data_IF_414143677900
#
_entry.id   IF_414143677900
#
_cell.length_a   1.000
_cell.length_b   1.000
_cell.length_c   1.000
_cell.angle_alpha   90.00
_cell.angle_beta   90.00
_cell.angle_gamma   90.00
#
_symmetry.space_group_name_H-M   'P 1'
#
loop_
_entity.id
_entity.type
_entity.pdbx_description
1 polymer ?
#
# COMPACT_ATOMS: atom_id res chain seq x y z
N UNK A 1 -13.61 9.72 29.20
CA UNK A 1 -14.38 9.47 28.26
C UNK A 1 -15.41 7.95 28.79
N UNK A 2 -16.61 8.05 28.46
CA UNK A 2 -17.40 6.72 29.02
C UNK A 2 -16.97 5.52 29.56
N UNK A 3 -16.91 5.02 27.96
CA UNK A 3 -15.96 3.56 27.56
C UNK A 3 -14.50 3.32 28.27
N UNK A 4 -13.92 4.40 27.70
CA UNK A 4 -12.47 4.49 29.15
C UNK A 4 -12.57 4.56 30.20
N UNK A 5 -13.25 5.11 30.72
CA UNK A 5 -13.54 5.10 32.89
C UNK A 5 -13.89 4.02 32.55
N UNK A 6 -15.32 3.07 31.99
CA UNK A 6 -15.66 1.48 32.01
C UNK A 6 -14.75 0.06 32.06
N UNK A 7 -13.51 0.67 31.16
CA UNK A 7 -12.50 0.18 30.94
C UNK A 7 -11.95 0.12 32.57
N UNK A 8 -11.41 1.01 32.18
CA UNK A 8 -10.26 0.95 33.51
C UNK A 8 -10.93 0.23 34.88
N UNK A 9 -12.13 0.34 35.21
CA UNK A 9 -12.45 -0.54 36.24
C UNK A 9 -12.30 -2.04 36.14
N UNK A 10 -11.82 -2.90 34.78
CA UNK A 10 -11.74 -4.21 34.40
C UNK A 10 -10.50 -4.76 35.06
N UNK A 11 -10.02 -5.33 35.57
CA UNK A 11 -8.80 -5.99 35.80
C UNK A 11 -8.94 -7.25 34.77
N UNK A 12 -7.92 -7.43 34.45
CA UNK A 12 -7.34 -8.84 34.10
C UNK A 12 -7.51 -8.79 32.24
N UNK A 13 -7.74 -7.36 31.65
CA UNK A 13 -7.69 -7.75 30.29
C UNK A 13 -6.70 -6.20 29.88
N UNK A 14 -5.69 -6.75 30.43
CA UNK A 14 -4.59 -5.84 30.19
C UNK A 14 -3.77 -6.09 28.72
N UNK A 15 -3.58 -7.44 28.30
CA UNK A 15 -3.41 -7.77 26.76
C UNK A 15 -4.43 -7.51 25.86
N UNK A 16 -5.74 -6.91 26.13
CA UNK A 16 -6.36 -5.85 25.32
C UNK A 16 -6.84 -4.50 25.33
N UNK A 17 -5.88 -4.06 26.45
CA UNK A 17 -5.59 -2.56 26.88
C UNK A 17 -4.06 -1.69 26.57
N UNK A 18 -4.32 -0.49 25.68
CA UNK A 18 -3.11 0.13 25.65
C UNK A 18 -1.97 0.06 26.55
N UNK A 19 -0.85 1.55 26.36
CA UNK A 19 -0.18 1.81 27.50
C UNK A 19 -1.20 2.99 28.60
N UNK A 20 -1.93 3.57 28.48
CA UNK A 20 -2.87 4.40 29.08
C UNK A 20 -3.98 3.38 30.35
N UNK A 21 -3.51 2.07 30.18
CA UNK A 21 -5.04 1.30 30.75
C UNK A 21 -6.29 1.34 29.23
N UNK A 22 -6.05 2.31 28.99
CA UNK A 22 -7.53 2.20 28.15
C UNK A 22 -7.51 0.97 26.77
N UNK A 23 -8.94 0.72 26.52
CA UNK A 23 -8.57 -0.25 25.46
C UNK A 23 -8.14 0.14 23.86
N UNK A 24 -7.42 -0.65 23.37
CA UNK A 24 -6.67 -0.78 21.98
C UNK A 24 -7.92 -0.34 21.27
N UNK A 25 -7.49 0.74 20.30
CA UNK A 25 -8.44 0.71 19.15
C UNK A 25 -8.88 0.02 18.30
N UNK A 26 -8.13 -1.40 18.37
CA UNK A 26 -8.28 -3.13 17.80
C UNK A 26 -9.34 -3.25 18.72
N UNK A 27 -9.12 -3.32 20.13
CA UNK A 27 -10.35 -3.93 20.98
C UNK A 27 -11.83 -3.06 20.77
N UNK A 28 -11.96 -1.80 20.50
CA UNK A 28 -13.20 -1.53 20.45
C UNK A 28 -13.82 -1.93 18.90
N UNK A 29 -13.25 -1.86 18.08
CA UNK A 29 -13.37 -2.18 16.69
C UNK A 29 -13.77 -3.75 16.16
N UNK A 30 -12.86 -4.67 17.10
CA UNK A 30 -13.14 -6.26 16.88
C UNK A 30 -13.77 -6.83 17.59
N UNK A 31 -13.80 -6.53 18.63
CA UNK A 31 -14.46 -6.79 20.33
C UNK A 31 -15.57 -5.92 20.23
N UNK A 32 -15.26 -4.78 21.80
CA UNK A 32 -16.19 -3.59 21.89
C UNK A 32 -17.87 -3.85 21.20
N UNK A 33 -17.12 -2.77 20.12
CA UNK A 33 -18.38 -2.40 19.11
C UNK A 33 -19.16 -3.85 18.49
N UNK A 34 -18.49 -4.81 17.61
CA UNK A 34 -19.41 -5.56 17.11
C UNK A 34 -19.90 -6.50 17.84
N UNK A 35 -19.51 -7.24 19.19
CA UNK A 35 -19.81 -8.03 19.99
C UNK A 35 -20.64 -7.92 21.56
N UNK A 36 -20.28 -6.90 21.89
CA UNK A 36 -20.36 -6.51 23.51
C UNK A 36 -21.55 -5.14 23.14
N UNK A 37 -21.20 -3.94 23.00
CA UNK A 37 -22.07 -3.26 22.63
C UNK A 37 -22.97 -2.87 21.58
N UNK A 38 -22.67 -3.43 20.44
CA UNK A 38 -23.44 -3.80 19.04
C UNK A 38 -24.38 -2.39 19.28
N UNK A 39 -23.79 -1.71 18.35
CA UNK A 39 -24.50 -0.30 18.52
C UNK A 39 -25.68 0.15 17.64
N UNK A 40 -25.53 -0.92 16.72
CA UNK A 40 -26.84 -1.34 15.65
C UNK A 40 -28.33 -1.82 16.23
N UNK A 41 -27.70 -3.06 17.21
CA UNK A 41 -29.01 -3.48 18.02
C UNK A 41 -29.33 -2.37 19.41
N UNK A 42 -28.09 -1.68 19.53
CA UNK A 42 -27.86 -1.03 20.98
C UNK A 42 -28.20 0.59 20.11
N UNK A 43 -29.02 1.34 19.54
CA UNK A 43 -28.81 2.52 19.09
C UNK A 43 -28.54 3.86 20.17
N UNK A 44 -28.23 3.89 21.37
CA UNK A 44 -28.59 4.52 22.87
C UNK A 44 -26.80 4.44 22.91
N UNK A 45 -26.16 3.58 22.85
CA UNK A 45 -24.90 3.63 22.51
C UNK A 45 -24.01 3.57 21.55
N UNK A 46 -24.49 4.26 20.36
CA UNK A 46 -24.22 4.51 18.77
C UNK A 46 -23.38 6.15 19.06
N UNK A 47 -22.95 6.41 18.33
CA UNK A 47 -22.07 8.27 17.98
C UNK A 47 -20.94 8.29 19.09
N UNK A 48 -20.57 9.92 18.55
CA UNK A 48 -19.66 9.41 19.59
C UNK A 48 -19.69 10.45 20.51
N UNK A 49 -20.80 10.84 21.00
CA UNK A 49 -21.51 11.35 22.14
C UNK A 49 -22.66 11.03 22.26
N UNK A 50 -22.72 10.07 23.69
CA UNK A 50 -24.13 9.40 24.03
C UNK A 50 -24.73 10.05 25.27
N UNK A 51 -25.98 10.26 25.34
CA UNK A 51 -26.91 10.45 26.58
C UNK A 51 -26.38 9.38 27.76
N UNK A 52 -27.05 10.74 28.88
CA UNK A 52 -27.09 10.15 30.50
C UNK A 52 -27.49 8.22 30.22
N UNK A 53 -28.30 7.89 29.66
CA UNK A 53 -28.98 6.69 29.88
C UNK A 53 -27.97 5.76 28.45
N UNK A 54 -27.79 6.08 27.43
CA UNK A 54 -26.80 5.09 26.63
C UNK A 54 -25.73 4.91 27.74
N UNK A 55 -24.91 6.05 28.47
CA UNK A 55 -23.49 5.86 28.78
C UNK A 55 -24.27 4.90 29.82
N UNK A 56 -25.27 4.52 30.79
CA UNK A 56 -25.45 3.73 31.82
C UNK A 56 -25.57 2.29 30.94
N UNK A 57 -26.28 2.74 30.03
CA UNK A 57 -26.81 1.20 28.76
C UNK A 57 -24.86 0.66 28.44
N UNK A 58 -24.21 1.23 28.30
CA UNK A 58 -22.74 0.82 27.62
C UNK A 58 -21.99 0.41 28.83
N UNK A 59 -22.12 1.14 30.13
CA UNK A 59 -21.44 0.48 31.17
C UNK A 59 -22.10 -0.94 31.88
N UNK A 60 -23.26 -0.69 31.48
CA UNK A 60 -24.14 -2.05 31.86
C UNK A 60 -23.65 -3.19 31.08
N UNK A 61 -23.26 -2.75 29.69
CA UNK A 61 -23.12 -4.08 28.82
C UNK A 61 -21.40 -4.64 29.04
N UNK A 62 -21.33 -3.83 28.65
CA UNK A 62 -18.96 -3.90 29.01
C UNK A 62 -19.09 -4.93 30.73
N UNK A 63 -19.61 -3.97 31.76
CA UNK A 63 -19.82 -4.70 32.89
C UNK A 63 -20.34 -6.24 32.85
N UNK A 64 -21.05 -6.57 32.35
CA UNK A 64 -21.92 -7.67 32.19
C UNK A 64 -21.19 -9.16 31.43
N UNK A 65 -19.91 -8.03 30.66
CA UNK A 65 -19.17 -8.72 29.64
C UNK A 65 -18.04 -9.52 30.35
N UNK A 66 -17.52 -8.78 31.35
CA UNK A 66 -16.67 -8.60 31.56
C UNK A 66 -15.93 -9.54 32.32
N UNK A 67 -16.17 -10.84 32.60
CA UNK A 67 -15.48 -12.41 32.56
C UNK A 67 -15.16 -13.13 31.34
N UNK A 68 -16.13 -12.73 30.58
CA UNK A 68 -15.78 -13.02 29.11
C UNK A 68 -14.75 -12.24 28.39
N UNK A 69 -14.75 -11.29 28.44
CA UNK A 69 -13.47 -10.25 28.50
C UNK A 69 -12.20 -10.93 28.95
N UNK A 70 -12.13 -10.53 30.46
CA UNK A 70 -10.71 -11.61 30.56
C UNK A 70 -10.61 -13.00 30.36
N UNK A 71 -11.57 -13.77 30.09
CA UNK A 71 -11.40 -14.90 29.39
C UNK A 71 -10.54 -14.82 28.09
N UNK A 72 -11.00 -14.56 27.72
CA UNK A 72 -10.99 -13.36 25.88
C UNK A 72 -9.12 -13.08 26.05
N UNK A 73 -8.98 -11.91 27.01
CA UNK A 73 -7.53 -11.86 27.14
C UNK A 73 -6.65 -12.99 27.84
N UNK A 74 -6.77 -13.44 28.42
CA UNK A 74 -6.37 -15.24 28.68
C UNK A 74 -6.14 -15.93 27.76
N UNK A 75 -7.05 -16.53 26.76
CA UNK A 75 -6.87 -16.47 25.19
C UNK A 75 -6.07 -16.28 24.60
N UNK A 76 -6.12 -15.17 24.40
CA UNK A 76 -5.16 -14.22 23.28
C UNK A 76 -3.39 -14.59 23.57
N UNK A 77 -3.42 -14.47 24.99
CA UNK A 77 -2.49 -14.62 25.44
C UNK A 77 -1.17 -16.03 25.30
N UNK A 78 -2.82 -17.09 25.42
CA UNK A 78 -2.39 -18.19 25.25
C UNK A 78 -1.51 -18.45 23.89
N UNK A 79 -2.54 -17.95 22.86
CA UNK A 79 -2.85 -18.27 21.62
C UNK A 79 -1.10 -17.09 21.06
N UNK A 80 -0.78 -16.50 21.95
CA UNK A 80 0.60 -15.26 21.28
C UNK A 80 1.16 -16.71 22.15
N UNK A 81 1.52 -17.07 22.87
CA UNK A 81 2.70 -18.46 23.26
C UNK A 81 2.55 -19.80 22.25
N UNK A 82 1.21 -19.83 21.79
CA UNK A 82 1.59 -21.44 21.28
C UNK A 82 1.95 -20.75 19.90
N UNK A 83 1.29 -19.43 19.17
CA UNK A 83 1.82 -19.09 17.83
C UNK A 83 3.27 -18.81 17.82
N UNK A 84 4.18 -18.96 18.91
CA UNK A 84 5.30 -18.55 19.10
C UNK A 84 6.26 -19.67 18.75
N UNK A 85 5.21 -20.72 19.61
CA UNK A 85 6.17 -22.14 19.65
C UNK A 85 6.01 -23.08 18.40
N UNK A 86 4.59 -22.57 17.33
CA UNK A 86 4.23 -23.05 15.83
C UNK A 86 5.44 -21.93 14.90
N UNK A 87 6.23 -21.18 15.30
CA UNK A 87 7.07 -20.36 14.57
C UNK A 87 6.08 -19.01 13.65
N UNK A 88 5.25 -19.45 14.05
CA UNK A 88 4.09 -18.51 12.73
C UNK A 88 4.28 -17.11 13.00
N UNK A 89 4.82 -16.36 11.96
CA UNK A 89 5.03 -14.93 11.72
C UNK A 89 3.65 -13.98 10.83
N UNK A 90 2.76 -15.02 10.74
CA UNK A 90 2.00 -14.49 9.41
C UNK A 90 0.70 -13.92 10.65
N UNK A 91 0.23 -12.62 9.43
CA UNK A 91 -0.88 -11.59 9.84
C UNK A 91 -0.60 -10.87 11.53
N UNK A 92 -1.37 -9.84 11.84
CA UNK A 92 -0.99 -9.21 12.80
C UNK A 92 -2.17 -10.03 13.82
N UNK A 93 -1.91 -10.44 15.21
CA UNK A 93 -1.87 -11.48 15.78
C UNK A 93 -3.80 -10.84 16.67
N UNK A 94 -3.75 -9.41 16.88
CA UNK A 94 -5.14 -8.23 16.88
C UNK A 94 -5.93 -8.68 15.62
N UNK A 95 -5.38 -8.59 14.70
CA UNK A 95 -6.87 -8.56 13.75
C UNK A 95 -7.37 -9.97 13.33
N UNK A 96 -6.08 -11.06 13.85
CA UNK A 96 -6.68 -12.16 13.27
C UNK A 96 -7.38 -13.00 14.60
N UNK A 97 -6.97 -12.58 15.94
CA UNK A 97 -7.18 -13.84 17.06
C UNK A 97 -8.55 -13.09 17.73
N UNK A 98 -8.27 -11.34 18.01
CA UNK A 98 -9.32 -11.12 18.90
C UNK A 98 -10.46 -11.65 19.07
N UNK A 99 -11.28 -12.03 17.68
CA UNK A 99 -12.46 -12.50 17.74
C UNK A 99 -12.78 -13.94 17.85
N UNK A 100 -11.67 -14.58 17.61
CA UNK A 100 -11.24 -15.87 17.95
C UNK A 100 -11.13 -16.17 19.45
N UNK A 101 -10.78 -15.54 20.20
CA UNK A 101 -10.50 -15.70 21.77
C UNK A 101 -11.82 -15.17 22.35
N UNK A 102 -12.42 -14.52 21.89
CA UNK A 102 -14.02 -13.79 22.11
C UNK A 102 -14.64 -15.14 22.00
N UNK A 103 -15.25 -16.01 20.52
CA UNK A 103 -15.42 -16.81 20.84
C UNK A 103 -15.45 -18.12 21.66
N UNK A 104 -14.06 -18.44 21.74
CA UNK A 104 -13.45 -19.52 22.94
C UNK A 104 -13.73 -19.01 24.00
N UNK A 105 -13.47 -17.66 24.49
CA UNK A 105 -14.05 -16.71 26.17
C UNK A 105 -15.37 -17.50 26.03
N UNK A 106 -16.56 -17.44 25.54
CA UNK A 106 -17.60 -17.22 25.36
C UNK A 106 -18.07 -18.85 25.36
N UNK A 107 -17.97 -19.75 24.39
CA UNK A 107 -18.34 -21.22 24.70
C UNK A 107 -17.51 -21.89 25.87
N UNK A 108 -16.14 -21.72 25.94
CA UNK A 108 -15.32 -22.22 26.49
C UNK A 108 -15.20 -21.78 28.34
N UNK A 109 -15.70 -20.81 28.46
CA UNK A 109 -14.84 -19.45 29.59
C UNK A 109 -13.02 -19.64 29.67
N UNK A 110 -12.77 -18.75 30.77
CA UNK A 110 -11.04 -19.38 30.77
C UNK A 110 -9.98 -20.01 30.31
N UNK A 111 -8.89 -20.41 29.75
CA UNK A 111 -8.23 -21.46 29.17
C UNK A 111 -7.32 -21.39 30.79
N UNK A 112 -7.58 -22.97 30.77
CA UNK A 112 -6.38 -23.88 31.56
C UNK A 112 -5.17 -23.32 30.49
N UNK A 113 -3.90 -23.15 30.61
CA UNK A 113 -2.63 -23.04 30.07
C UNK A 113 -1.71 -24.56 30.12
N UNK A 114 -2.27 -25.40 30.89
CA UNK A 114 -1.36 -26.67 30.66
C UNK A 114 -2.52 -27.65 29.96
N UNK A 115 -3.71 -27.34 29.80
CA UNK A 115 -4.90 -27.97 29.13
C UNK A 115 -5.09 -27.58 27.69
N UNK A 116 -5.51 -26.75 27.55
CA UNK A 116 -6.06 -26.10 26.20
C UNK A 116 -4.99 -25.72 25.39
N UNK A 117 -3.82 -25.79 25.57
CA UNK A 117 -2.67 -25.69 24.29
C UNK A 117 -3.03 -26.55 22.96
N UNK A 118 -3.87 -27.68 22.88
CA UNK A 118 -4.42 -28.12 22.20
C UNK A 118 -5.35 -27.52 21.08
N UNK A 119 -6.03 -27.18 22.08
CA UNK A 119 -7.32 -26.23 21.59
C UNK A 119 -6.82 -24.73 21.06
N UNK A 120 -5.99 -24.48 21.45
CA UNK A 120 -5.35 -23.28 21.14
C UNK A 120 -4.38 -23.17 19.76
N UNK A 121 -3.92 -24.77 19.87
CA UNK A 121 -2.93 -24.88 18.11
C UNK A 121 -3.78 -25.08 17.56
N UNK A 122 -4.87 -25.94 17.51
CA UNK A 122 -6.15 -26.36 16.35
C UNK A 122 -6.94 -25.00 15.85
N UNK A 123 -7.19 -23.56 16.55
CA UNK A 123 -7.85 -22.33 16.40
C UNK A 123 -6.80 -22.07 15.43
N UNK A 124 -5.23 -22.19 15.73
CA UNK A 124 -4.34 -21.63 15.49
C UNK A 124 -4.17 -22.41 13.62
N UNK A 125 -4.07 -23.32 13.58
CA UNK A 125 -3.76 -24.48 13.15
C UNK A 125 -4.96 -23.46 11.59
N UNK A 126 -6.57 -23.70 12.36
CA UNK A 126 -8.05 -23.12 11.39
C UNK A 126 -7.73 -21.92 10.99
N UNK A 127 -7.57 -21.04 11.43
CA UNK A 127 -6.70 -19.54 11.07
C UNK A 127 -5.40 -19.34 10.19
N UNK A 128 -5.01 -19.96 10.23
CA UNK A 128 -3.70 -20.36 9.18
C UNK A 128 -3.73 -21.38 8.13
N UNK A 129 -4.58 -22.34 8.27
CA UNK A 129 -4.70 -23.15 7.22
C UNK A 129 -5.99 -22.80 5.91
N UNK A 130 -6.33 -21.56 6.31
CA UNK A 130 -7.08 -20.63 5.18
C UNK A 130 -5.82 -20.41 4.26
N UNK A 131 -4.99 -20.55 4.39
CA UNK A 131 -3.54 -19.98 3.68
C UNK A 131 -3.24 -21.06 2.69
N UNK A 132 -3.60 -22.26 3.00
CA UNK A 132 -3.43 -23.27 2.15
C UNK A 132 -1.74 -23.69 1.75
N UNK A 133 -0.91 -23.06 2.65
CA UNK A 133 0.32 -23.17 2.35
C UNK A 133 0.89 -22.34 1.81
N UNK A 134 0.19 -20.89 1.33
CA UNK A 134 0.34 -19.82 0.48
C UNK A 134 1.18 -18.50 1.82
N UNK A 135 1.94 -19.29 2.52
CA UNK A 135 2.32 -18.41 3.45
C UNK A 135 3.97 -17.79 3.19
N UNK A 136 4.24 -16.73 4.15
CA UNK A 136 5.94 -16.21 3.65
C UNK A 136 6.76 -17.09 4.35
N UNK A 137 6.25 -17.85 4.96
CA UNK A 137 7.18 -19.03 5.69
C UNK A 137 7.67 -20.10 4.73
N UNK A 138 6.46 -20.28 4.15
CA UNK A 138 6.42 -21.61 2.88
C UNK A 138 7.08 -20.81 1.85
N UNK A 139 7.16 -19.63 1.70
CA UNK A 139 7.85 -19.15 0.53
C UNK A 139 9.27 -18.49 0.80
N UNK A 140 9.53 -18.54 2.24
CA UNK A 140 11.01 -18.27 2.45
C UNK A 140 11.67 -20.00 2.41
N UNK A 141 11.05 -21.36 3.29
CA UNK A 141 11.34 -22.36 2.72
C UNK A 141 11.85 -22.92 1.21
N UNK A 142 11.04 -22.63 0.66
CA UNK A 142 10.86 -23.11 -0.74
C UNK A 142 12.21 -22.32 -1.61
N UNK A 143 12.54 -20.88 -1.38
CA UNK A 143 13.07 -20.28 -1.91
C UNK A 143 14.67 -20.67 -1.61
N UNK A 144 14.78 -20.67 -0.10
CA UNK A 144 16.11 -21.48 0.74
C UNK A 144 16.65 -22.59 0.67
N UNK A 145 15.80 -23.66 -0.27
CA UNK A 145 16.12 -24.91 -0.27
C UNK A 145 17.45 -25.18 -1.10
N UNK A 146 18.35 -25.46 -1.09
CA UNK A 146 19.81 -25.35 -1.61
C UNK A 146 19.39 -26.10 -3.11
N UNK A 147 18.52 -27.44 -3.74
CA UNK A 147 17.93 -27.76 -4.31
C UNK A 147 17.56 -26.72 -5.41
N UNK A 148 16.01 -26.16 -5.14
CA UNK A 148 15.63 -25.38 -5.45
C UNK A 148 16.03 -23.92 -5.92
N UNK A 149 16.74 -23.30 -5.03
CA UNK A 149 17.42 -21.77 -5.16
C UNK A 149 18.47 -22.16 -6.43
N UNK A 150 19.22 -23.34 -6.60
CA UNK A 150 19.92 -23.29 -7.81
C UNK A 150 18.94 -23.49 -9.10
N UNK A 151 18.00 -24.74 -8.69
CA UNK A 151 17.47 -24.14 -10.34
C UNK A 151 16.31 -22.56 -10.54
N UNK A 152 15.99 -22.54 -9.38
CA UNK A 152 15.47 -20.85 -9.37
C UNK A 152 16.45 -19.81 -9.79
N UNK A 153 17.73 -20.00 -9.37
CA UNK A 153 18.80 -18.68 -9.82
C UNK A 153 19.13 -19.46 -11.80
N UNK A 154 18.97 -20.33 -12.06
CA UNK A 154 19.64 -20.74 -13.30
C UNK A 154 18.49 -20.39 -14.29
N UNK A 155 17.16 -20.59 -13.76
CA UNK A 155 15.69 -19.97 -14.73
C UNK A 155 15.68 -18.43 -14.70
N UNK A 156 16.38 -17.70 -13.59
CA UNK A 156 16.52 -16.40 -14.04
C UNK A 156 17.71 -16.07 -14.56
N UNK A 157 18.78 -16.55 -14.78
CA UNK A 157 20.25 -16.24 -15.43
C UNK A 157 19.23 -17.02 -16.98
N UNK A 158 18.50 -17.74 -17.41
CA UNK A 158 17.41 -17.80 -18.65
C UNK A 158 16.80 -17.04 -18.77
N UNK A 159 15.70 -16.94 -18.47
CA UNK A 159 14.91 -15.50 -18.51
C UNK A 159 15.19 -14.38 -18.88
N UNK A 160 16.40 -13.71 -18.03
CA UNK A 160 16.93 -12.35 -18.27
C UNK A 160 17.85 -12.68 -19.38
N UNK A 161 18.80 -13.49 -19.61
CA UNK A 161 19.39 -13.57 -20.81
C UNK A 161 18.25 -13.67 -22.43
N UNK A 162 17.30 -13.65 -22.40
CA UNK A 162 16.46 -14.39 -23.31
C UNK A 162 15.80 -12.78 -23.62
N UNK A 163 15.77 -12.03 -22.60
CA UNK A 163 15.68 -10.52 -23.15
C UNK A 163 15.97 -9.77 -24.27
N UNK A 164 15.22 -8.92 -25.38
CA UNK A 164 15.29 -8.37 -26.67
C UNK A 164 16.29 -7.51 -25.96
N UNK A 165 17.33 -7.31 -26.20
CA UNK A 165 18.46 -6.19 -26.38
C UNK A 165 19.32 -5.19 -27.23
N UNK A 166 18.85 -5.41 -28.61
CA UNK A 166 19.35 -4.89 -29.68
C UNK A 166 17.83 -5.55 -30.70
N UNK A 167 18.29 -4.97 -31.93
CA UNK A 167 16.98 -4.55 -33.10
C UNK A 167 16.23 -4.66 -33.22
N UNK A 168 15.41 -5.10 -31.80
CA UNK A 168 13.31 -4.90 -32.32
C UNK A 168 13.37 -3.12 -32.52
N UNK A 169 12.57 -3.19 -33.59
CA UNK A 169 12.02 -1.95 -33.86
C UNK A 169 11.01 -1.77 -33.29
N UNK A 170 11.26 -0.78 -32.21
CA UNK A 170 10.17 -0.62 -31.05
C UNK A 170 9.04 1.16 -32.02
N UNK A 171 7.57 0.22 -32.18
CA UNK A 171 6.65 1.18 -32.84
C UNK A 171 6.95 2.76 -31.89
N UNK A 172 6.67 3.84 -32.62
CA UNK A 172 6.49 4.73 -32.12
C UNK A 172 5.35 5.22 -31.64
N UNK A 173 4.60 5.27 -30.24
CA UNK A 173 2.97 4.98 -29.73
C UNK A 173 2.98 6.68 -29.19
N UNK A 174 3.51 7.47 -29.28
CA UNK A 174 3.58 8.63 -28.42
C UNK A 174 2.04 9.11 -28.56
N UNK A 175 1.70 9.44 -30.13
CA UNK A 175 0.65 10.32 -30.40
C UNK A 175 -0.73 9.15 -29.77
N UNK A 176 -0.62 8.11 -30.02
CA UNK A 176 -1.77 7.02 -29.57
C UNK A 176 -1.97 7.08 -27.99
N UNK A 177 -1.09 7.20 -27.33
CA UNK A 177 -1.00 7.35 -25.88
C UNK A 177 -1.67 8.23 -25.43
N UNK A 178 -1.46 9.61 -26.38
CA UNK A 178 -1.67 11.12 -26.06
C UNK A 178 -3.10 11.19 -26.69
N UNK A 179 -3.79 10.13 -27.39
CA UNK A 179 -5.69 10.25 -27.37
C UNK A 179 -5.67 10.06 -26.27
N UNK A 180 -5.43 8.76 -25.85
CA UNK A 180 -5.89 7.94 -24.61
C UNK A 180 -6.31 8.59 -23.44
N UNK A 181 -4.90 9.55 -23.34
CA UNK A 181 -5.05 10.52 -22.26
C UNK A 181 -5.72 11.47 -21.96
N UNK A 182 -6.21 12.35 -23.61
CA UNK A 182 -7.28 13.10 -23.99
C UNK A 182 -8.42 12.33 -23.18
N UNK A 183 -8.89 11.32 -23.87
CA UNK A 183 -10.34 10.66 -23.84
C UNK A 183 -10.54 10.53 -22.63
N UNK A 184 -9.64 9.42 -21.93
CA UNK A 184 -9.71 8.96 -20.46
C UNK A 184 -10.64 9.56 -19.43
N UNK A 185 -10.15 10.71 -18.94
CA UNK A 185 -10.98 11.72 -17.85
C UNK A 185 -12.30 11.28 -18.35
N UNK A 186 -13.10 11.26 -19.84
CA UNK A 186 -14.66 11.89 -19.69
C UNK A 186 -14.91 10.55 -19.86
N UNK A 187 -14.25 9.13 -19.58
CA UNK A 187 -15.21 8.04 -20.27
C UNK A 187 -16.18 7.81 -19.58
N UNK A 188 -16.63 8.57 -17.97
CA UNK A 188 -17.04 8.04 -17.28
C UNK A 188 -18.96 8.91 -17.52
N UNK A 189 -18.64 10.51 -17.68
CA UNK A 189 -19.73 10.90 -18.47
C UNK A 189 -20.21 11.19 -19.60
N UNK A 190 -19.91 10.19 -20.40
CA UNK A 190 -20.85 9.97 -21.68
C UNK A 190 -20.87 8.78 -22.56
N UNK A 191 -22.30 8.59 -23.12
CA UNK A 191 -22.48 7.52 -23.48
C UNK A 191 -22.48 7.63 -25.30
N UNK A 192 -21.70 8.97 -25.75
CA UNK A 192 -21.89 9.14 -27.03
C UNK A 192 -20.10 10.06 -27.48
N UNK A 193 -19.07 10.12 -27.16
CA UNK A 193 -18.33 10.73 -26.89
C UNK A 193 -17.64 9.69 -27.30
N UNK A 194 -16.07 9.72 -27.85
CA UNK A 194 -15.04 9.04 -28.42
C UNK A 194 -14.03 9.01 -26.55
N UNK A 195 -14.11 7.61 -26.26
CA UNK A 195 -13.67 7.41 -24.81
C UNK A 195 -12.26 6.86 -25.04
N UNK A 196 -11.90 6.76 -25.84
CA UNK A 196 -10.80 6.22 -26.23
C UNK A 196 -10.19 5.06 -26.62
N UNK A 197 -11.30 4.40 -26.61
CA UNK A 197 -11.17 2.62 -26.51
C UNK A 197 -10.42 2.21 -27.83
N UNK A 198 -10.70 2.67 -28.86
CA UNK A 198 -10.29 2.39 -30.38
C UNK A 198 -8.43 2.83 -30.26
N UNK A 199 -8.34 3.75 -29.44
CA UNK A 199 -6.66 3.91 -29.37
C UNK A 199 -5.95 3.49 -28.32
N UNK A 200 -7.03 3.08 -27.31
CA UNK A 200 -6.41 2.03 -26.23
C UNK A 200 -6.35 0.34 -26.80
N UNK A 201 -7.24 0.08 -27.46
CA UNK A 201 -7.45 -1.62 -28.43
C UNK A 201 -6.11 -1.67 -29.13
N UNK A 202 -5.64 -0.25 -29.76
CA UNK A 202 -4.51 -0.42 -30.92
C UNK A 202 -3.40 0.00 -30.06
N UNK A 203 -3.39 0.61 -29.29
CA UNK A 203 -1.85 0.39 -28.29
C UNK A 203 -1.25 -1.04 -27.24
N UNK A 204 -2.58 -1.67 -27.09
CA UNK A 204 -2.41 -3.35 -26.98
C UNK A 204 -2.50 -4.23 -28.23
N UNK A 205 -2.72 -4.24 -28.97
CA UNK A 205 -2.55 -4.88 -30.24
C UNK A 205 -1.39 -4.51 -31.30
N UNK A 206 -1.11 -3.11 -30.94
CA UNK A 206 0.57 -2.69 -31.41
C UNK A 206 1.78 -3.16 -30.20
N UNK A 207 1.14 -4.10 -29.50
CA UNK A 207 2.31 -4.25 -28.10
C UNK A 207 3.10 -3.03 -27.45
N UNK A 208 2.40 -1.99 -27.51
CA UNK A 208 2.91 -0.73 -26.75
C UNK A 208 3.40 -0.52 -25.32
N UNK A 209 3.07 -1.23 -24.52
CA UNK A 209 3.50 -1.67 -23.30
C UNK A 209 4.97 -2.05 -23.16
N UNK A 210 4.74 -3.56 -24.18
CA UNK A 210 6.25 -4.40 -24.35
C UNK A 210 7.41 -3.55 -25.03
N UNK A 211 6.96 -2.62 -26.17
CA UNK A 211 8.12 -1.80 -26.91
C UNK A 211 8.41 -0.67 -25.38
N UNK A 212 7.71 -0.45 -25.03
CA UNK A 212 8.01 0.82 -24.31
C UNK A 212 9.31 0.60 -22.88
N UNK A 213 8.46 -0.68 -22.25
CA UNK A 213 9.19 -1.59 -21.12
C UNK A 213 10.94 -2.85 -21.62
N UNK A 214 10.59 -2.54 -23.07
CA UNK A 214 12.02 -3.08 -23.67
C UNK A 214 13.21 -2.09 -23.68
N UNK A 215 12.24 -0.54 -23.86
CA UNK A 215 13.16 0.63 -23.93
C UNK A 215 14.24 0.94 -22.87
N UNK A 216 13.15 0.42 -21.43
CA UNK A 216 13.55 0.61 -20.34
C UNK A 216 14.76 -0.32 -19.69
N UNK A 217 15.11 -1.41 -20.31
CA UNK A 217 16.82 -1.96 -20.14
C UNK A 217 17.42 -1.07 -21.00
N UNK A 218 17.16 -0.39 -21.45
CA UNK A 218 18.68 0.77 -22.46
C UNK A 218 18.79 1.55 -21.88
N UNK A 219 19.69 2.23 -22.02
CA UNK A 219 20.64 3.14 -21.20
C UNK A 219 20.21 5.06 -22.62
N UNK A 220 19.32 4.56 -23.44
CA UNK A 220 18.67 5.48 -24.64
C UNK A 220 18.35 6.82 -24.17
N UNK A 221 18.57 7.86 -24.55
CA UNK A 221 18.66 9.34 -23.61
C UNK A 221 17.54 9.84 -23.05
N UNK A 222 15.95 9.32 -23.13
CA UNK A 222 14.76 10.49 -23.07
C UNK A 222 14.67 9.93 -21.94
N UNK A 223 13.92 8.52 -21.42
CA UNK A 223 13.34 7.98 -20.32
C UNK A 223 14.19 6.67 -19.98
N UNK A 224 14.78 6.57 -18.82
CA UNK A 224 15.21 5.72 -18.32
C UNK A 224 14.50 5.19 -17.15
N UNK A 225 14.53 3.58 -16.48
CA UNK A 225 13.97 3.50 -15.72
C UNK A 225 14.43 3.92 -14.65
N UNK A 226 15.80 4.12 -14.54
CA UNK A 226 16.16 5.25 -13.41
C UNK A 226 15.77 6.45 -13.13
N UNK A 227 15.62 7.53 -14.01
CA UNK A 227 14.87 8.57 -14.36
C UNK A 227 13.66 8.66 -13.84
N UNK A 228 12.94 7.46 -14.27
CA UNK A 228 11.18 6.99 -13.62
C UNK A 228 11.62 6.45 -12.29
N UNK A 229 12.54 6.38 -11.58
CA UNK A 229 13.07 6.12 -10.12
C UNK A 229 12.57 4.54 -9.70
N UNK A 230 12.20 3.86 -10.59
CA UNK A 230 12.00 2.40 -10.87
C UNK A 230 13.10 1.33 -10.46
N UNK A 231 14.08 1.72 -10.80
CA UNK A 231 15.29 1.41 -10.18
C UNK A 231 16.89 2.27 -9.69
N UNK A 232 17.48 1.78 -9.14
CA UNK A 232 19.09 2.55 -8.32
C UNK A 232 19.66 2.75 -9.28
N UNK A 233 19.81 1.63 -10.43
CA UNK A 233 20.68 1.29 -11.46
C UNK A 233 21.06 2.31 -12.36
N UNK A 234 21.79 2.65 -13.22
CA UNK A 234 21.44 3.22 -14.53
C UNK A 234 20.65 2.42 -15.77
N UNK A 235 20.18 1.37 -15.53
CA UNK A 235 19.58 0.01 -16.37
C UNK A 235 19.23 -0.74 -15.39
N UNK A 236 18.18 -1.83 -15.32
CA UNK A 236 17.64 -2.58 -14.78
C UNK A 236 18.50 -3.74 -15.12
N UNK A 237 18.77 -4.80 -13.55
CA UNK A 237 19.91 -5.91 -13.49
C UNK A 237 19.27 -7.05 -13.59
N UNK A 238 19.82 -8.08 -13.54
CA UNK A 238 19.13 -9.47 -12.80
C UNK A 238 18.37 -9.13 -11.85
N UNK A 239 17.04 -10.15 -11.57
CA UNK A 239 16.61 -10.12 -10.45
C UNK A 239 17.09 -10.65 -9.42
N UNK A 240 17.02 -10.80 -8.01
CA UNK A 240 17.80 -11.62 -7.38
C UNK A 240 16.50 -12.22 -7.11
N UNK A 241 16.58 -13.86 -5.88
CA UNK A 241 15.76 -14.82 -5.79
C UNK A 241 15.39 -14.10 -4.61
N UNK A 242 16.62 -13.66 -3.75
CA UNK A 242 16.27 -13.17 -2.26
C UNK A 242 16.28 -13.99 -1.20
N UNK A 243 16.02 -14.10 0.31
CA UNK A 243 15.70 -15.12 1.36
C UNK A 243 14.77 -13.88 2.26
N UNK A 244 14.52 -13.03 2.30
CA UNK A 244 14.01 -12.07 3.17
C UNK A 244 13.59 -10.76 2.66
N UNK A 245 12.22 -10.78 3.44
CA UNK A 245 11.86 -9.31 2.74
C UNK A 245 11.24 -8.56 4.44
N UNK A 246 11.44 -7.47 4.50
CA UNK A 246 10.52 -6.12 5.13
C UNK A 246 9.69 -5.04 4.30
N UNK A 247 8.49 -4.57 4.98
CA UNK A 247 7.51 -3.45 4.31
C UNK A 247 8.23 -2.48 4.48
N UNK A 248 9.22 -2.21 5.56
CA UNK A 248 10.06 -0.95 5.53
C UNK A 248 11.65 -0.99 4.95
N UNK A 249 12.08 -2.28 3.98
CA UNK A 249 13.21 -1.72 3.59
C UNK A 249 12.88 -2.63 2.63
N UNK A 250 11.86 -2.28 1.69
CA UNK A 250 11.50 -2.97 -0.05
C UNK A 250 12.19 -2.46 -0.91
N UNK A 251 12.93 -2.68 -1.52
CA UNK A 251 13.92 -1.90 -3.00
C UNK A 251 13.00 -1.57 -3.72
N UNK A 252 13.46 -0.36 -4.80
CA UNK A 252 12.84 0.01 -5.84
C UNK A 252 12.31 -1.15 -6.54
N UNK A 253 10.95 -0.58 -7.38
CA UNK A 253 10.58 -1.71 -7.87
C UNK A 253 11.18 -2.82 -8.72
N UNK A 254 11.92 -2.25 -9.97
CA UNK A 254 12.94 -3.06 -10.46
C UNK A 254 13.80 -3.75 -9.13
N UNK A 255 13.85 -3.07 -8.54
CA UNK A 255 15.53 -3.79 -7.44
C UNK A 255 15.07 -4.58 -6.90
N UNK A 256 13.74 -4.95 -6.46
CA UNK A 256 12.48 -5.98 -5.74
C UNK A 256 13.90 -7.18 -6.13
N UNK A 257 13.77 -8.44 -5.04
CA UNK A 257 14.23 -9.38 -4.93
C UNK A 257 12.84 -10.54 -5.88
N UNK A 258 12.95 -11.14 -6.27
CA UNK A 258 11.42 -12.22 -6.52
C UNK A 258 10.94 -12.91 -5.25
N UNK A 259 11.57 -13.22 -4.07
CA UNK A 259 11.34 -12.95 -2.57
C UNK A 259 10.08 -12.19 -2.25
N UNK A 260 11.07 -10.92 -2.31
CA UNK A 260 10.40 -9.45 -1.89
C UNK A 260 8.96 -9.10 -2.46
N UNK A 261 9.22 -9.59 -3.56
CA UNK A 261 7.81 -8.98 -4.82
C UNK A 261 6.34 -10.27 -4.24
N UNK A 262 6.75 -11.55 -4.04
CA UNK A 262 5.69 -12.43 -3.83
C UNK A 262 5.49 -12.40 -2.54
N UNK A 263 6.82 -12.09 -1.25
CA UNK A 263 5.75 -11.78 0.27
C UNK A 263 4.84 -10.92 0.41
N UNK A 264 5.27 -9.53 -0.41
CA UNK A 264 4.05 -8.47 -1.02
C UNK A 264 2.69 -8.95 -1.30
N UNK A 265 2.90 -9.93 -2.28
CA UNK A 265 1.31 -10.14 -2.57
C UNK A 265 1.05 -10.97 -1.73
N UNK A 266 1.78 -11.51 -0.83
CA UNK A 266 0.98 -13.11 0.04
C UNK A 266 0.71 -12.22 1.58
N UNK A 267 1.23 -11.04 1.61
CA UNK A 267 0.92 -10.10 2.84
C UNK A 267 -0.19 -9.25 3.02
N UNK A 268 -0.88 -8.84 1.30
CA UNK A 268 -1.40 -7.91 1.14
C UNK A 268 -3.17 -8.48 0.76
N UNK A 269 -2.54 -9.70 -0.16
CA UNK A 269 -3.78 -10.70 -0.06
C UNK A 269 -4.60 -11.00 1.49
N UNK A 270 -5.87 -10.94 1.19
CA UNK A 270 -6.94 -11.22 2.13
C UNK A 270 -7.29 -12.39 1.72
N UNK A 271 -7.57 -13.00 0.94
CA UNK A 271 -7.60 -14.55 0.63
C UNK A 271 -6.43 -14.99 -0.05
N UNK A 272 -5.83 -16.00 0.91
CA UNK A 272 -4.61 -16.38 0.16
C UNK A 272 -4.93 -17.84 -0.63
N UNK A 273 -6.09 -18.54 -0.07
CA UNK A 273 -6.42 -19.63 -0.68
C UNK A 273 -6.76 -19.85 -2.22
N UNK A 274 -6.84 -18.33 -2.75
CA UNK A 274 -7.37 -18.61 -4.10
C UNK A 274 -5.57 -17.93 -4.74
N UNK A 275 -4.67 -17.49 -4.09
CA UNK A 275 -3.71 -17.93 -4.77
C UNK A 275 -2.91 -18.68 -5.06
N UNK A 276 -1.75 -18.33 -6.62
CA UNK A 276 -1.55 -20.16 -7.08
C UNK A 276 -0.35 -20.43 -5.59
N UNK A 277 -0.31 -21.90 -6.22
CA UNK A 277 1.08 -22.65 -5.19
C UNK A 277 2.13 -21.35 -5.01
N UNK A 278 2.95 -21.46 -3.77
CA UNK A 278 3.94 -21.28 -3.53
C UNK A 278 5.03 -21.61 -4.86
N UNK A 279 5.20 -22.51 -5.26
CA UNK A 279 5.86 -22.92 -6.78
C UNK A 279 6.21 -22.10 -7.73
N UNK A 280 4.54 -22.04 -8.30
CA UNK A 280 4.03 -21.02 -9.25
C UNK A 280 3.70 -19.70 -9.16
N UNK A 281 3.74 -19.39 -8.15
CA UNK A 281 4.18 -17.84 -7.60
C UNK A 281 5.63 -17.19 -7.56
N UNK A 282 6.38 -18.17 -7.51
CA UNK A 282 7.86 -18.18 -7.59
C UNK A 282 8.45 -17.98 -8.48
N UNK A 283 8.10 -18.80 -9.79
CA UNK A 283 8.35 -19.02 -11.07
C UNK A 283 7.56 -17.93 -11.44
N UNK A 284 6.22 -18.39 -11.91
CA UNK A 284 5.68 -16.95 -12.55
C UNK A 284 6.46 -15.86 -12.18
N UNK A 285 6.41 -15.23 -11.26
CA UNK A 285 7.57 -13.68 -10.94
C UNK A 285 8.44 -13.77 -11.16
N UNK A 286 9.54 -15.20 -11.28
CA UNK A 286 10.85 -15.03 -11.88
C UNK A 286 10.73 -14.36 -13.59
N UNK A 287 9.13 -15.19 -14.44
CA UNK A 287 8.89 -14.87 -15.49
C UNK A 287 8.62 -12.98 -15.95
N UNK A 288 7.62 -12.66 -14.90
CA UNK A 288 7.25 -11.31 -14.69
C UNK A 288 8.53 -10.53 -14.42
N UNK A 289 9.48 -10.52 -13.53
CA UNK A 289 10.19 -10.08 -13.73
C UNK A 289 11.51 -9.90 -14.50
N UNK A 290 11.96 -11.00 -15.03
CA UNK A 290 12.39 -10.66 -16.55
C UNK A 290 11.36 -9.92 -17.20
N UNK A 291 10.31 -10.14 -17.56
CA UNK A 291 9.36 -9.60 -18.73
C UNK A 291 9.08 -7.65 -18.93
N UNK A 292 9.22 -6.97 -19.57
CA UNK A 292 9.03 -5.68 -20.21
C UNK A 292 7.80 -5.15 -18.79
N UNK A 293 8.46 -3.99 -18.25
CA UNK A 293 7.82 -3.27 -17.27
C UNK A 293 7.57 -4.03 -15.66
N UNK A 294 8.51 -5.42 -15.77
CA UNK A 294 8.45 -6.34 -14.98
C UNK A 294 7.05 -6.82 -14.94
N UNK A 295 6.30 -7.07 -16.05
CA UNK A 295 4.64 -7.55 -15.95
C UNK A 295 4.88 -8.67 -16.87
N UNK A 296 3.75 -9.32 -17.16
CA UNK A 296 3.60 -10.50 -17.92
C UNK A 296 2.02 -9.96 -19.22
N UNK A 297 1.13 -9.48 -18.36
CA UNK A 297 0.05 -8.58 -19.31
C UNK A 297 0.18 -7.48 -19.99
N UNK A 298 -0.21 -7.66 -21.18
CA UNK A 298 0.17 -6.86 -22.24
C UNK A 298 -0.73 -5.48 -21.42
N UNK A 299 -1.88 -5.09 -21.60
CA UNK A 299 -2.36 -4.32 -20.84
C UNK A 299 -2.11 -3.72 -19.58
N UNK A 300 -1.54 -4.01 -19.05
CA UNK A 300 -0.58 -3.80 -17.68
C UNK A 300 0.63 -2.96 -18.07
N UNK A 301 0.90 -3.44 -19.30
CA UNK A 301 1.88 -2.60 -19.62
C UNK A 301 1.57 -1.08 -20.39
N UNK A 302 0.43 -1.59 -21.10
CA UNK A 302 -0.19 -0.41 -21.48
C UNK A 302 -0.30 0.64 -20.96
N UNK A 303 -1.17 0.06 -19.47
CA UNK A 303 -1.32 1.48 -18.20
C UNK A 303 0.14 2.04 -17.85
N UNK A 304 0.95 1.05 -17.77
CA UNK A 304 2.17 1.60 -17.23
C UNK A 304 2.70 2.16 -17.75
N UNK A 305 2.97 2.52 -19.37
CA UNK A 305 3.23 3.31 -20.16
C UNK A 305 2.73 4.45 -20.59
N UNK A 306 1.18 4.32 -20.38
CA UNK A 306 0.38 5.56 -20.60
C UNK A 306 0.50 6.38 -19.16
N UNK A 307 0.80 5.54 -17.90
CA UNK A 307 1.22 6.50 -16.38
C UNK A 307 2.50 7.09 -16.62
N UNK A 308 3.41 7.03 -17.22
CA UNK A 308 4.73 7.24 -17.49
C UNK A 308 4.51 7.92 -18.18
N UNK A 309 3.94 8.29 -19.30
CA UNK A 309 3.68 9.99 -20.35
C UNK A 309 3.13 11.00 -19.49
N UNK A 310 1.86 10.37 -19.19
CA UNK A 310 1.58 11.19 -17.85
C UNK A 310 2.03 11.90 -16.57
N UNK A 311 2.93 10.72 -15.78
CA UNK A 311 3.58 11.09 -15.34
C UNK A 311 4.68 11.98 -15.41
N UNK A 312 5.13 12.06 -16.59
CA UNK A 312 6.19 13.00 -16.96
C UNK A 312 5.78 14.14 -17.13
N UNK A 313 4.63 14.57 -17.79
CA UNK A 313 3.89 15.92 -18.10
C UNK A 313 3.14 16.17 -16.30
N UNK A 314 3.51 16.12 -15.51
CA UNK A 314 3.23 16.48 -13.98
C UNK A 314 4.08 17.63 -13.43
N UNK A 315 3.66 18.69 -13.38
CA UNK A 315 4.50 19.93 -13.15
C UNK A 315 3.90 20.81 -11.82
N UNK A 316 3.14 20.19 -10.63
CA UNK A 316 2.80 20.50 -9.38
C UNK A 316 3.25 22.18 -8.62
N UNK A 317 4.55 22.11 -9.22
CA UNK A 317 5.36 23.82 -8.65
C UNK A 317 5.61 24.17 -10.25
N UNK A 318 5.74 23.89 -10.74
CA UNK A 318 6.06 24.46 -11.93
C UNK A 318 5.42 25.78 -12.35
N UNK A 319 5.62 26.78 -13.39
CA UNK A 319 4.94 27.55 -13.98
C UNK A 319 4.02 26.92 -14.66
N UNK A 320 3.08 27.52 -14.75
CA UNK A 320 1.94 27.17 -15.86
C UNK A 320 2.46 27.17 -16.58
N UNK A 321 2.39 25.84 -17.91
CA UNK A 321 2.68 26.03 -19.31
C UNK A 321 2.17 27.10 -20.13
N UNK A 322 2.59 27.61 -20.33
CA UNK A 322 2.01 28.20 -21.76
C UNK A 322 1.25 28.28 -22.23
N UNK A 323 -0.21 28.15 -22.91
CA UNK A 323 -0.98 27.74 -23.27
C UNK A 323 -0.36 26.86 -24.93
N UNK A 324 1.09 26.59 -25.03
CA UNK A 324 1.15 25.54 -26.06
C UNK A 324 0.22 24.11 -25.94
N UNK A 325 -0.65 24.24 -26.82
CA UNK A 325 -1.36 22.41 -27.20
C UNK A 325 -0.98 21.04 -26.87
N UNK A 326 -0.18 21.04 -25.69
CA UNK A 326 0.82 19.54 -25.53
C UNK A 326 0.46 18.87 -24.45
N UNK A 327 -0.20 19.59 -23.42
CA UNK A 327 -0.88 18.96 -22.01
C UNK A 327 -1.69 18.01 -22.82
N UNK A 328 -2.01 16.53 -21.73
CA UNK A 328 -3.28 16.19 -22.49
C UNK A 328 -4.70 16.48 -21.42
N UNK A 329 -5.78 16.15 -21.66
CA UNK A 329 -6.80 16.44 -20.47
C UNK A 329 -6.46 15.82 -19.43
N UNK A 330 -5.64 14.69 -19.19
CA UNK A 330 -5.52 13.88 -18.05
C UNK A 330 -4.43 14.27 -17.53
N UNK A 331 -3.31 15.03 -17.61
CA UNK A 331 -2.38 15.63 -17.31
C UNK A 331 -3.09 17.53 -16.76
N UNK A 332 -3.45 17.47 -17.68
CA UNK A 332 -4.39 18.95 -17.31
C UNK A 332 -5.11 18.64 -15.86
N UNK A 333 -5.59 18.07 -15.59
CA UNK A 333 -7.36 17.71 -14.47
C UNK A 333 -5.70 17.44 -13.51
N UNK A 334 -5.35 16.57 -13.20
CA UNK A 334 -3.94 16.22 -12.17
C UNK A 334 -3.71 17.37 -11.50
N UNK A 335 -2.37 18.03 -12.77
CA UNK A 335 -1.82 19.29 -12.44
C UNK A 335 -2.50 20.26 -11.69
N UNK A 336 -4.08 20.76 -12.36
CA UNK A 336 -4.67 21.62 -11.72
C UNK A 336 -5.52 20.78 -10.24
N UNK A 337 -5.65 19.73 -9.57
CA UNK A 337 -5.69 18.99 -8.42
C UNK A 337 -4.37 19.82 -7.47
N UNK A 338 -3.46 19.12 -8.28
CA UNK A 338 -2.40 19.65 -7.43
C UNK A 338 -1.63 20.73 -7.00
N UNK A 339 -2.11 21.31 -7.83
CA UNK A 339 -1.80 22.63 -8.11
C UNK A 339 -2.33 23.58 -6.93
N UNK A 340 -3.50 23.04 -6.38
CA UNK A 340 -4.76 23.66 -5.74
C UNK A 340 -4.45 23.10 -3.95
N UNK A 341 -3.37 22.49 -4.01
CA UNK A 341 -2.95 21.55 -2.56
C UNK A 341 -1.97 22.72 -2.14
N UNK A 342 -2.39 23.23 -0.80
CA UNK A 342 -1.61 23.95 0.27
C UNK A 342 -0.06 23.86 0.44
N UNK A 343 -0.18 22.79 0.95
CA UNK A 343 1.41 22.45 0.61
C UNK A 343 2.35 22.27 -0.71
N UNK A 344 1.42 22.14 -1.38
CA UNK A 344 1.95 22.11 -3.07
C UNK A 344 2.69 24.18 -3.38
N UNK A 345 1.32 24.78 -2.76
CA UNK A 345 1.69 26.39 -3.07
C UNK A 345 2.97 26.51 -1.63
N UNK A 346 3.25 26.31 -0.84
CA UNK A 346 4.08 26.52 0.25
C UNK A 346 5.60 25.86 -0.40
N UNK A 347 5.66 24.55 -0.55
CA UNK A 347 6.67 23.81 -2.04
C UNK A 347 7.16 24.61 -2.87
N UNK A 348 6.28 25.70 -3.46
CA UNK A 348 6.19 26.95 -4.59
C UNK A 348 7.23 27.75 -4.02
N UNK A 349 6.99 28.46 -2.91
CA UNK A 349 7.55 29.72 -2.04
C UNK A 349 8.72 29.28 -1.81
N UNK A 350 9.47 27.87 -1.36
CA UNK A 350 10.75 27.44 -1.19
C UNK A 350 11.55 27.08 -2.49
N UNK A 351 10.74 26.98 -3.76
CA UNK A 351 12.20 27.27 -4.83
C UNK A 351 11.89 28.88 -5.06
N UNK A 352 11.39 29.49 -4.51
CA UNK A 352 11.55 31.10 -4.95
C UNK A 352 12.24 31.57 -4.21
N UNK A 353 12.76 31.27 -2.69
CA UNK A 353 12.84 31.94 -1.85
C UNK A 353 14.71 31.37 -1.85
N UNK A 354 15.72 32.39 -1.46
CA UNK A 354 16.85 32.35 -1.35
C UNK A 354 17.20 31.67 -0.23
N UNK A 355 16.58 32.12 1.30
CA UNK A 355 16.73 31.15 2.24
C UNK A 355 16.25 29.95 2.45
N UNK A 356 15.29 29.27 1.80
CA UNK A 356 15.24 28.11 1.52
C UNK A 356 16.64 27.25 1.43
N UNK A 357 17.30 27.82 0.77
CA UNK A 357 18.55 26.51 0.91
C UNK A 357 19.47 26.56 2.02
N UNK A 358 18.87 27.30 3.22
CA UNK A 358 19.39 26.93 5.00
C UNK A 358 18.87 25.71 5.19
N UNK A 359 17.81 25.83 4.93
CA UNK A 359 17.18 24.94 6.15
C UNK A 359 17.54 23.17 5.85
N UNK A 360 17.51 22.91 6.96
CA UNK A 360 18.27 21.32 6.98
C UNK A 360 17.88 20.21 6.38
N UNK A 361 18.55 19.39 5.70
CA UNK A 361 18.09 18.16 5.01
C UNK A 361 16.79 17.67 5.45
N UNK A 362 16.77 17.47 6.74
CA UNK A 362 15.95 16.63 7.64
C UNK A 362 14.41 17.23 7.42
N UNK A 363 14.16 18.30 6.84
CA UNK A 363 13.39 19.57 7.14
C UNK A 363 12.18 18.65 6.00
N UNK A 364 10.76 17.90 6.75
CA UNK A 364 10.16 17.05 6.04
C UNK A 364 9.35 17.98 4.89
N UNK A 365 9.57 19.61 4.59
CA UNK A 365 8.83 20.58 3.65
C UNK A 365 10.18 20.51 2.05
N UNK A 366 11.09 20.71 2.64
CA UNK A 366 12.16 20.24 1.56
C UNK A 366 12.52 19.06 1.34
N UNK A 367 12.29 18.28 1.81
CA UNK A 367 11.90 16.97 1.25
C UNK A 367 10.67 16.26 0.28
N UNK A 368 9.56 17.66 0.38
CA UNK A 368 8.55 17.06 -0.31
C UNK A 368 8.35 18.23 -1.67
N UNK A 369 8.98 19.35 -1.26
CA UNK A 369 9.55 19.68 -2.49
C UNK A 369 10.34 19.53 -3.38
N UNK A 370 11.37 18.82 -2.64
CA UNK A 370 12.14 17.97 -3.70
C UNK A 370 11.30 16.63 -4.34
N UNK A 371 10.18 16.06 -4.17
CA UNK A 371 9.55 15.27 -4.53
C UNK A 371 9.10 15.79 -5.78
N UNK A 372 8.71 16.94 -5.29
CA UNK A 372 7.40 17.63 -6.24
C UNK A 372 7.86 18.07 -7.52
N UNK A 373 9.48 18.63 -7.37
CA UNK A 373 10.32 18.78 -8.74
C UNK A 373 10.30 17.31 -9.50
N UNK A 374 10.19 16.45 -9.20
CA UNK A 374 10.21 15.13 -9.71
C UNK A 374 9.02 14.18 -9.22
N UNK A 375 8.14 14.46 -9.70
CA UNK A 375 6.58 13.85 -8.89
C UNK A 375 6.26 12.52 -9.49
N UNK A 376 6.81 12.57 -10.99
CA UNK A 376 6.64 10.82 -11.84
C UNK A 376 7.23 10.04 -11.03
N UNK A 377 8.71 10.22 -9.85
CA UNK A 377 9.27 9.15 -9.25
C UNK A 377 7.87 8.52 -8.27
N UNK A 378 7.38 9.07 -7.21
CA UNK A 378 6.81 8.79 -6.36
C UNK A 378 5.47 8.19 -6.94
N UNK A 379 4.83 8.78 -8.16
CA UNK A 379 3.42 8.15 -9.10
C UNK A 379 3.99 6.91 -9.39
N UNK A 380 4.88 6.88 -10.22
CA UNK A 380 5.31 5.49 -10.81
C UNK A 380 6.19 4.29 -9.81
N UNK A 381 6.18 4.18 -8.82
CA UNK A 381 6.49 3.62 -7.79
C UNK A 381 5.01 2.81 -7.41
N UNK A 382 4.09 3.84 -6.91
CA UNK A 382 2.99 3.41 -6.71
C UNK A 382 1.86 2.79 -7.62
N UNK A 383 2.14 3.21 -8.81
CA UNK A 383 0.91 2.50 -10.38
C UNK A 383 2.06 1.61 -10.38
N UNK A 384 3.26 1.12 -10.47
CA UNK A 384 4.13 -0.37 -10.43
C UNK A 384 3.12 -1.29 -9.33
N UNK A 385 3.13 -0.71 -7.98
CA UNK A 385 2.84 -1.75 -7.21
C UNK A 385 1.14 -2.13 -7.32
N UNK A 386 0.49 -1.29 -7.80
CA UNK A 386 -1.08 -1.77 -8.22
C UNK A 386 -0.88 -2.61 -9.08
N UNK A 387 0.08 -2.25 -10.20
CA UNK A 387 -0.15 -3.12 -11.44
C UNK A 387 0.29 -4.14 -11.40
N UNK A 388 1.45 -4.76 -10.25
CA UNK A 388 1.87 -5.62 -9.62
C UNK A 388 0.81 -7.01 -8.94
N UNK A 389 0.74 -6.21 -8.66
CA UNK A 389 -0.98 -6.94 -7.49
C UNK A 389 -2.09 -7.17 -8.81
N UNK A 390 -2.52 -6.66 -9.84
CA UNK A 390 -3.38 -6.95 -10.67
C UNK A 390 -2.96 -8.11 -11.34
N UNK A 391 -1.63 -8.42 -11.64
CA UNK A 391 -0.61 -8.86 -12.75
C UNK A 391 -0.56 -10.32 -12.20
N UNK A 392 -1.04 -10.18 -10.87
CA UNK A 392 -0.82 -11.43 -10.30
C UNK A 392 -1.64 -11.98 -9.79
N UNK A 393 -2.84 -11.10 -10.05
CA UNK A 393 -4.66 -11.92 -10.06
C UNK A 393 -4.99 -11.54 -11.25
N UNK A 394 -4.21 -11.75 -12.28
CA UNK A 394 -4.73 -11.82 -13.72
C UNK A 394 -5.76 -11.25 -14.16
N UNK A 395 -5.83 -10.05 -13.24
CA UNK A 395 -6.97 -8.75 -13.33
C UNK A 395 -6.24 -7.76 -14.65
N UNK A 396 -6.23 -7.81 -15.85
CA UNK A 396 -6.51 -7.38 -17.16
C UNK A 396 -7.07 -5.93 -16.97
N UNK A 397 -6.54 -5.01 -17.85
CA UNK A 397 -7.95 -3.68 -17.70
C UNK A 397 -7.58 -3.57 -19.27
N UNK A 398 -8.95 -3.68 -19.71
CA UNK A 398 -9.52 -2.99 -21.46
C UNK A 398 -10.39 -2.06 -21.62
N UNK A 399 -11.03 -1.46 -20.37
CA UNK A 399 -11.84 -0.40 -20.37
C UNK A 399 -11.36 1.29 -19.91
N UNK A 400 -11.35 2.14 -20.76
CA UNK A 400 -10.50 3.48 -20.56
C UNK A 400 -10.74 3.83 -19.25
N UNK A 401 -12.13 3.81 -18.78
CA UNK A 401 -12.81 4.24 -17.69
C UNK A 401 -12.07 3.69 -16.24
N UNK A 402 -11.57 2.24 -16.76
CA UNK A 402 -10.83 1.52 -15.31
C UNK A 402 -9.26 2.22 -15.72
N UNK A 403 -8.85 2.12 -17.05
CA UNK A 403 -7.17 2.74 -17.24
C UNK A 403 -7.46 4.06 -16.18
N UNK A 404 -8.35 5.29 -16.16
CA UNK A 404 -8.36 6.14 -15.14
C UNK A 404 -8.51 6.33 -14.05
N UNK A 405 -9.06 5.31 -13.57
CA UNK A 405 -9.57 5.12 -12.36
C UNK A 405 -8.18 4.66 -11.67
N UNK A 406 -6.80 3.68 -12.35
CA UNK A 406 -6.39 3.21 -11.88
C UNK A 406 -5.00 4.19 -11.67
N UNK A 407 -5.11 5.55 -12.85
CA UNK A 407 -4.21 6.31 -13.22
C UNK A 407 -4.53 7.53 -12.34
N UNK A 408 -6.01 8.11 -12.10
CA UNK A 408 -6.93 9.30 -11.37
C UNK A 408 -6.37 9.05 -9.66
N UNK A 409 -6.24 7.46 -9.48
CA UNK A 409 -6.26 6.92 -8.22
C UNK A 409 -5.19 6.63 -7.70
N UNK A 410 -3.89 6.97 -8.45
CA UNK A 410 -2.47 6.73 -7.90
C UNK A 410 -1.89 8.38 -7.52
N UNK A 411 -2.53 8.83 -8.23
CA UNK A 411 -2.65 10.56 -8.20
C UNK A 411 -3.37 11.20 -7.03
N UNK A 412 -4.10 10.78 -6.57
CA UNK A 412 -5.03 10.98 -5.40
C UNK A 412 -4.63 10.33 -4.34
N UNK A 413 -3.98 8.83 -4.25
CA UNK A 413 -3.03 8.26 -3.20
C UNK A 413 -1.68 9.50 -2.74
N UNK A 414 -0.77 9.79 -3.51
CA UNK A 414 0.18 10.22 -3.58
C UNK A 414 0.10 11.81 -3.27
N UNK A 415 -0.96 12.76 -3.51
CA UNK A 415 -1.74 13.34 -2.84
C UNK A 415 -1.75 13.80 -1.46
N UNK A 416 -2.59 12.43 -1.28
CA UNK A 416 -3.34 12.22 0.16
C UNK A 416 -1.78 11.99 1.01
N UNK A 417 -0.68 11.27 0.29
CA UNK A 417 0.56 10.59 1.37
C UNK A 417 1.26 12.03 1.64
N UNK A 418 1.40 12.81 0.92
CA UNK A 418 1.97 14.40 0.92
C UNK A 418 1.28 15.25 1.72
N UNK A 419 -0.29 15.14 1.78
CA UNK A 419 -1.03 15.68 2.94
C UNK A 419 -0.59 15.23 4.28
N UNK A 420 -0.66 14.05 4.35
CA UNK A 420 -0.51 13.30 5.68
C UNK A 420 1.15 13.74 6.24
N UNK A 421 2.08 13.76 5.45
CA UNK A 421 3.68 13.62 5.68
C UNK A 421 3.57 15.39 6.29
N UNK A 422 3.28 16.40 5.07
CA UNK A 422 2.76 17.52 6.14
C UNK A 422 2.50 17.87 7.72
N UNK A 423 1.02 16.96 7.53
CA UNK A 423 0.26 17.35 9.05
C UNK A 423 1.48 16.63 10.10
N UNK A 424 1.84 15.43 9.95
CA UNK A 424 2.90 15.25 10.73
C UNK A 424 3.92 16.04 10.68
N UNK A 425 4.34 16.26 9.82
CA UNK A 425 5.71 17.77 10.05
C UNK A 425 5.55 18.77 10.68
N UNK A 426 4.31 19.44 10.62
CA UNK A 426 3.46 20.73 11.37
C UNK A 426 3.03 20.38 12.87
N UNK A 427 2.35 18.99 13.26
CA UNK A 427 2.23 19.07 14.66
C UNK A 427 3.34 18.32 15.11
N UNK A 428 4.59 17.87 14.32
CA UNK A 428 6.10 17.58 15.43
C UNK A 428 7.12 18.78 15.82
N UNK A 429 6.87 19.71 15.04
CA UNK A 429 7.18 21.12 15.05
C UNK A 429 6.66 21.52 16.50
N UNK A 430 7.59 21.48 17.65
CA UNK A 430 7.19 22.05 19.00
C UNK A 430 6.83 23.60 19.00
N UNK A 431 5.90 23.80 19.83
CA UNK A 431 5.61 25.11 20.11
C UNK A 431 6.38 25.86 20.52
N UNK A 432 7.89 25.95 20.45
CA UNK A 432 8.92 26.92 20.38
C UNK A 432 8.22 28.12 19.86
N UNK A 433 8.07 28.90 20.48
CA UNK A 433 7.59 30.22 20.00
C UNK A 433 6.46 31.18 20.68
N UNK A 434 5.81 30.29 21.92
CA UNK A 434 5.30 31.02 23.00
C UNK A 434 5.27 31.89 24.15
N UNK A 435 7.14 31.97 24.45
CA UNK A 435 7.78 32.91 25.21
C UNK A 435 8.70 33.93 24.87
N UNK A 436 8.60 34.10 23.76
CA UNK A 436 9.10 35.65 22.81
C UNK A 436 8.10 36.67 23.07
N UNK A 437 7.16 36.79 23.66
CA UNK A 437 6.30 38.14 23.83
C UNK A 437 7.12 38.80 24.62
N UNK A 438 7.61 40.03 24.11
CA UNK A 438 8.31 41.29 24.87
C UNK A 438 7.20 41.81 25.69
N UNK A 439 7.11 41.83 27.07
CA UNK A 439 6.24 42.44 27.86
C UNK A 439 6.95 43.94 27.57
N UNK A 440 5.68 44.57 26.93
CA UNK A 440 5.39 46.22 26.54
C UNK A 440 5.55 46.96 28.24
N UNK A 441 6.61 46.68 28.63
CA UNK A 441 6.80 48.08 29.43
C UNK A 441 7.02 49.25 29.51
N UNK A 442 5.83 50.34 29.10
CA UNK A 442 6.42 51.79 29.30
C UNK A 442 4.73 52.47 29.88
N UNK A 443 5.56 53.50 30.82
CA UNK A 443 4.97 54.52 31.65
C UNK A 443 4.05 54.93 31.28
#
# INVERSE_FOLDING_TARGET
>A
MVLDEVWRELDGVEPLSGPDGGPLSRTVKLILDPLVIRPVQNPLCAGPIVTADGAQLLATRVHASADVLRATAAWFTLLKRVRRALRITDGNPQDLYFQRCFELATGSGAPDPLRDEAVAENTLRDVHDVAAGRTTQALKAHVTDPARARELSALIDLAWGRRPLSGTVTGDHAAAVAVVLDACPGARLEQDGDDGRHALDDLVAGHAGTHHGIALWTSTPEVTAHRLGLTSHPVPVPPRLGSSASTSALGLPFDRSVHERVFTVLRASTDRAELPPIHELVTTEIARSCSPWALLDETLRVVATTGAALATGLHPIGTAPSPSDTDTTAVRVINGRWQREAYVLQARRLTVNADAATLPDTNPLAAIAAELREPWRPYLRRLWVRLHGRDVREFSVHEPGELWDLLDGVARSVILDHRLRVKQALSAIPLADATDAPESRAS
#
